data_IF_584689329594
#
_entry.id   IF_584689329594
#
_cell.length_a   1.000
_cell.length_b   1.000
_cell.length_c   1.000
_cell.angle_alpha   90.00
_cell.angle_beta   90.00
_cell.angle_gamma   90.00
#
_symmetry.space_group_name_H-M   'P 1'
#
loop_
_entity.id
_entity.type
_entity.pdbx_description
1 polymer ?
#
# COMPACT_ATOMS: atom_id res chain seq x y z
N UNK A 1 24.95 -21.46 0.29
CA UNK A 1 25.76 -21.19 -0.61
C UNK A 1 24.78 -21.24 -2.02
N UNK A 2 24.46 -20.21 -2.42
CA UNK A 2 23.44 -20.28 -3.90
C UNK A 2 25.08 -20.40 -4.47
N UNK A 3 24.78 -20.95 -5.81
CA UNK A 3 25.60 -20.84 -6.75
C UNK A 3 24.80 -20.08 -7.85
N UNK A 4 25.88 -18.84 -7.52
CA UNK A 4 25.81 -17.69 -9.06
C UNK A 4 25.77 -17.55 -10.05
N UNK A 5 26.33 -19.23 -10.90
CA UNK A 5 25.63 -18.88 -12.22
C UNK A 5 24.53 -19.66 -12.30
N UNK A 6 23.49 -18.85 -12.21
CA UNK A 6 22.08 -19.46 -12.68
C UNK A 6 21.47 -18.30 -13.05
N UNK A 7 20.49 -18.58 -14.14
CA UNK A 7 19.89 -17.73 -14.34
C UNK A 7 18.97 -16.62 -13.67
N UNK A 8 18.69 -15.79 -13.94
CA UNK A 8 17.98 -14.80 -12.86
C UNK A 8 16.74 -15.27 -12.18
N UNK A 9 16.48 -15.72 -10.92
CA UNK A 9 15.59 -16.73 -10.49
C UNK A 9 14.10 -15.62 -9.93
N UNK A 10 13.73 -15.09 -10.72
CA UNK A 10 12.41 -14.38 -11.02
C UNK A 10 11.34 -14.98 -9.90
N UNK A 11 11.54 -16.30 -9.71
CA UNK A 11 10.34 -17.01 -8.87
C UNK A 11 10.96 -16.70 -7.45
N UNK A 12 12.39 -16.78 -7.07
CA UNK A 12 12.73 -16.58 -6.10
C UNK A 12 12.87 -15.39 -5.35
N UNK A 13 13.06 -13.87 -6.48
CA UNK A 13 12.99 -12.97 -5.86
C UNK A 13 11.48 -12.23 -5.55
N UNK A 14 10.40 -13.00 -6.61
CA UNK A 14 8.61 -12.96 -5.72
C UNK A 14 8.47 -13.34 -4.85
N UNK A 15 9.19 -14.83 -4.69
CA UNK A 15 8.78 -15.53 -3.15
C UNK A 15 9.33 -14.31 -2.05
N UNK A 16 10.59 -14.18 -2.22
CA UNK A 16 11.12 -13.79 -0.76
C UNK A 16 10.63 -12.40 -1.03
N UNK A 17 9.66 -11.32 -1.95
CA UNK A 17 9.02 -9.87 -2.03
C UNK A 17 7.91 -10.60 -0.72
N UNK A 18 7.12 -11.56 -1.09
CA UNK A 18 6.03 -12.28 -0.28
C UNK A 18 6.41 -12.31 1.16
N UNK A 19 7.26 -12.88 1.30
CA UNK A 19 8.10 -13.47 2.44
C UNK A 19 8.68 -11.99 3.44
N UNK A 20 8.79 -11.06 2.60
CA UNK A 20 9.75 -9.63 3.57
C UNK A 20 8.32 -9.39 3.83
N UNK A 21 6.90 -8.78 3.04
CA UNK A 21 5.72 -8.98 3.40
C UNK A 21 5.19 -8.90 4.89
N UNK A 22 5.26 -10.50 4.75
CA UNK A 22 4.95 -11.22 6.06
C UNK A 22 6.00 -11.27 7.28
N UNK A 23 7.64 -11.25 7.38
CA UNK A 23 8.35 -10.51 7.86
C UNK A 23 8.21 -9.58 9.25
N UNK A 24 7.99 -7.87 7.54
CA UNK A 24 7.56 -6.71 8.53
C UNK A 24 6.20 -6.53 8.70
N UNK A 25 5.27 -7.86 8.77
CA UNK A 25 4.13 -7.46 8.40
C UNK A 25 2.86 -6.30 7.69
N UNK A 26 3.47 -6.11 6.74
CA UNK A 26 3.68 -5.17 5.84
C UNK A 26 1.91 -5.69 5.19
N UNK A 27 0.94 -4.47 5.53
CA UNK A 27 -0.75 -4.60 5.30
C UNK A 27 -1.28 -3.72 5.04
N UNK A 28 -0.17 -2.56 4.91
CA UNK A 28 -1.20 -1.19 4.27
C UNK A 28 -0.56 -0.72 3.13
N UNK A 29 -1.63 -0.28 2.64
CA UNK A 29 -0.61 0.80 1.32
C UNK A 29 -0.65 2.26 1.12
N UNK A 30 0.26 3.15 0.90
CA UNK A 30 1.49 2.84 0.74
C UNK A 30 2.61 1.88 1.66
N UNK A 31 3.20 1.56 1.00
CA UNK A 31 4.65 0.55 2.06
C UNK A 31 5.51 1.93 2.68
N UNK A 32 5.43 1.95 3.32
CA UNK A 32 6.50 2.86 4.20
C UNK A 32 8.31 2.53 4.68
N UNK A 33 9.29 2.51 3.64
CA UNK A 33 10.33 2.32 3.91
C UNK A 33 10.92 2.74 4.91
N UNK A 34 10.58 3.92 5.74
CA UNK A 34 11.28 4.56 6.61
C UNK A 34 10.70 3.53 7.96
N UNK A 35 9.87 3.32 8.00
CA UNK A 35 9.20 2.59 9.30
C UNK A 35 9.91 1.27 9.71
N UNK A 36 9.91 0.54 7.98
CA UNK A 36 10.94 -0.78 8.39
C UNK A 36 12.44 -0.72 8.55
N UNK A 37 13.09 0.50 7.56
CA UNK A 37 14.16 0.50 8.20
C UNK A 37 14.30 1.32 9.88
N UNK A 38 13.56 2.61 9.72
CA UNK A 38 13.46 2.56 11.46
C UNK A 38 13.48 1.16 12.64
N UNK A 39 12.75 -0.01 12.37
CA UNK A 39 12.81 -1.03 13.09
C UNK A 39 13.71 -1.72 12.90
N UNK A 40 14.58 -2.10 11.93
CA UNK A 40 15.48 -3.27 11.42
C UNK A 40 17.14 -2.46 11.90
N UNK A 41 17.36 -2.77 13.28
CA UNK A 41 18.49 -2.29 13.97
C UNK A 41 19.96 -1.90 13.35
N UNK A 42 20.07 -3.02 12.14
CA UNK A 42 21.32 -2.87 11.53
C UNK A 42 21.23 -2.36 10.12
N UNK A 43 20.12 -1.58 9.68
CA UNK A 43 19.56 -1.06 8.54
C UNK A 43 19.78 0.50 8.68
N UNK A 44 20.40 1.49 7.66
CA UNK A 44 20.42 2.72 8.07
C UNK A 44 20.28 3.32 6.02
N UNK A 45 19.30 4.10 6.56
CA UNK A 45 19.77 5.19 5.45
C UNK A 45 20.11 6.48 5.26
N UNK A 46 20.74 6.68 4.38
CA UNK A 46 21.43 7.63 4.14
C UNK A 46 21.37 8.43 2.91
N UNK A 47 21.60 9.71 2.59
CA UNK A 47 21.81 10.65 1.57
C UNK A 47 23.25 10.75 1.01
N UNK A 48 23.30 10.85 -0.18
CA UNK A 48 24.76 10.76 -1.02
C UNK A 48 25.57 12.29 -0.10
N UNK A 49 25.30 13.35 0.47
CA UNK A 49 25.74 14.55 0.88
C UNK A 49 26.24 14.07 2.54
N UNK A 50 25.08 13.06 3.24
CA UNK A 50 25.45 12.72 4.44
C UNK A 50 26.55 11.92 4.37
N UNK A 51 26.46 11.19 3.37
CA UNK A 51 27.87 9.98 3.11
C UNK A 51 29.15 10.87 3.12
N UNK A 52 29.20 11.96 2.22
CA UNK A 52 30.06 12.56 1.80
C UNK A 52 31.09 13.41 2.93
N UNK A 53 29.75 13.44 3.55
CA UNK A 53 29.88 14.43 4.98
C UNK A 53 30.80 13.88 6.10
N UNK A 54 30.28 12.62 6.00
CA UNK A 54 31.12 11.32 6.85
C UNK A 54 32.57 10.89 6.45
N UNK A 55 32.72 10.92 4.86
CA UNK A 55 33.93 10.89 4.63
C UNK A 55 34.68 11.50 4.39
N UNK A 56 34.53 12.86 4.32
CA UNK A 56 35.38 14.43 4.26
C UNK A 56 35.57 14.41 2.62
N UNK A 57 34.90 13.86 1.82
CA UNK A 57 34.95 13.98 0.33
C UNK A 57 33.76 14.85 0.09
N UNK A 58 33.47 15.31 -1.29
CA UNK A 58 32.78 15.98 -2.18
C UNK A 58 31.56 15.20 -2.55
N UNK A 59 30.03 15.38 -2.67
CA UNK A 59 28.92 14.76 -3.12
C UNK A 59 29.50 13.94 -4.75
N UNK A 60 30.08 14.48 -5.72
CA UNK A 60 30.29 14.27 -6.80
C UNK A 60 31.06 13.18 -6.62
N UNK A 61 32.13 13.59 -5.75
CA UNK A 61 32.90 11.89 -5.24
C UNK A 61 32.34 10.87 -4.97
N UNK A 62 31.46 11.08 -4.19
CA UNK A 62 30.18 9.86 -3.98
C UNK A 62 29.55 9.28 -4.82
N UNK A 63 29.26 9.92 -5.48
CA UNK A 63 28.80 9.63 -6.86
C UNK A 63 29.26 9.13 -7.80
N UNK A 64 29.87 9.05 -8.07
CA UNK A 64 31.08 8.83 -9.46
C UNK A 64 32.18 7.82 -8.89
N UNK A 65 32.81 7.53 -7.78
CA UNK A 65 33.42 6.50 -7.22
C UNK A 65 33.51 5.87 -6.25
N UNK A 66 32.28 6.37 -5.56
CA UNK A 66 31.39 4.66 -4.31
C UNK A 66 30.47 4.61 -5.25
N UNK A 67 29.84 5.08 -5.36
CA UNK A 67 27.75 4.52 -5.80
C UNK A 67 28.19 3.77 -7.41
N UNK A 68 28.78 4.47 -8.05
CA UNK A 68 28.89 3.72 -9.86
C UNK A 68 27.04 3.50 -10.00
N UNK A 69 25.94 4.38 -9.62
CA UNK A 69 24.73 4.54 -9.51
C UNK A 69 24.18 5.68 -9.43
N UNK A 70 23.14 5.88 -10.45
CA UNK A 70 22.47 7.19 -10.67
C UNK A 70 21.48 7.70 -9.03
N UNK A 71 21.08 6.43 -8.91
CA UNK A 71 20.17 6.85 -7.96
C UNK A 71 19.99 5.95 -6.09
N UNK A 72 20.53 4.79 -6.71
CA UNK A 72 21.54 4.34 -5.06
C UNK A 72 21.80 3.42 -4.88
N UNK A 73 22.98 3.15 -3.66
CA UNK A 73 23.82 1.57 -3.39
C UNK A 73 23.53 1.50 -1.68
N UNK A 74 23.20 0.02 -2.02
CA UNK A 74 23.40 -0.87 -0.68
C UNK A 74 25.03 -1.05 -0.39
N UNK A 75 25.03 -0.60 0.83
CA UNK A 75 26.84 -0.93 1.19
C UNK A 75 26.90 -1.85 2.76
N UNK A 76 27.34 -2.35 2.57
CA UNK A 76 27.83 -3.52 3.88
C UNK A 76 28.97 -2.68 5.18
N UNK A 77 28.99 -2.28 6.08
CA UNK A 77 29.60 -1.53 6.44
C UNK A 77 30.32 -2.68 7.80
N UNK A 78 31.50 -3.23 7.51
CA UNK A 78 31.74 -4.24 8.13
C UNK A 78 32.36 -3.44 9.98
N UNK A 79 32.99 -2.75 10.13
CA UNK A 79 33.30 -2.19 10.90
C UNK A 79 32.02 -2.06 11.89
N UNK A 80 31.08 -2.17 11.26
CA UNK A 80 29.98 -1.37 12.33
C UNK A 80 28.63 -2.79 12.18
N UNK A 81 28.86 -3.18 11.30
CA UNK A 81 28.06 -4.75 11.25
C UNK A 81 26.66 -4.04 11.18
N UNK A 82 26.79 -3.46 10.19
CA UNK A 82 25.39 -2.76 9.32
C UNK A 82 25.38 -2.68 8.19
N UNK A 83 23.89 -2.30 7.47
CA UNK A 83 24.40 -2.00 6.25
C UNK A 83 23.46 -0.52 5.74
N UNK A 84 24.72 0.12 5.17
CA UNK A 84 23.79 1.26 4.85
C UNK A 84 23.14 1.46 3.26
N UNK A 85 21.62 1.83 3.66
CA UNK A 85 20.96 2.66 2.10
C UNK A 85 21.29 4.00 1.50
N UNK A 86 22.32 4.00 0.44
CA UNK A 86 22.40 5.23 -0.05
C UNK A 86 21.85 5.45 -0.47
N UNK A 87 20.81 6.62 -0.90
CA UNK A 87 19.95 6.76 -1.64
C UNK A 87 21.09 8.53 -2.44
N UNK A 88 20.96 8.81 -3.76
CA UNK A 88 21.26 9.98 -4.45
C UNK A 88 20.62 11.37 -4.32
N UNK A 89 21.09 12.34 -4.20
CA UNK A 89 20.29 13.91 -3.56
C UNK A 89 20.31 14.50 -4.72
N UNK A 90 19.96 13.82 -6.13
CA UNK A 90 19.65 14.39 -7.29
C UNK A 90 17.92 15.03 -7.34
N UNK A 91 17.59 15.99 -8.21
CA UNK A 91 16.53 16.49 -8.21
C UNK A 91 15.70 15.60 -8.46
N UNK A 92 16.00 14.26 -9.90
CA UNK A 92 15.15 13.72 -10.51
C UNK A 92 14.65 12.40 -9.33
N UNK A 93 15.01 12.38 -8.16
CA UNK A 93 14.58 11.72 -7.28
C UNK A 93 13.23 12.30 -6.10
N UNK A 94 12.43 12.37 -6.87
CA UNK A 94 10.94 12.69 -6.00
C UNK A 94 10.50 11.40 -5.60
N UNK A 95 9.65 11.49 -4.75
CA UNK A 95 9.26 10.37 -3.68
C UNK A 95 8.79 9.04 -4.14
N UNK A 96 8.30 8.76 -5.71
CA UNK A 96 8.04 7.30 -5.65
C UNK A 96 9.30 6.90 -6.80
N UNK A 97 10.08 7.27 -6.92
CA UNK A 97 11.48 7.34 -7.20
C UNK A 97 12.82 6.67 -6.12
N UNK A 98 12.53 7.44 -5.31
CA UNK A 98 13.47 7.29 -3.79
C UNK A 98 12.77 6.01 -3.46
N UNK A 99 11.85 5.87 -2.97
CA UNK A 99 10.80 4.17 -2.54
C UNK A 99 11.26 3.42 -3.51
N UNK A 100 11.29 3.35 -4.31
CA UNK A 100 11.82 2.34 -5.45
C UNK A 100 13.19 1.85 -5.26
N UNK A 101 13.74 3.14 -5.55
CA UNK A 101 15.09 3.03 -5.31
C UNK A 101 15.54 2.30 -3.65
N UNK A 102 14.92 2.79 -2.82
CA UNK A 102 15.62 1.95 -1.41
C UNK A 102 15.00 1.14 -1.22
N UNK A 103 13.49 0.67 -1.78
CA UNK A 103 13.24 -0.98 -1.98
C UNK A 103 14.20 -1.85 -2.91
N UNK A 104 14.75 -1.56 -3.78
CA UNK A 104 15.54 -1.90 -4.80
C UNK A 104 17.05 -2.22 -3.59
N UNK A 105 17.11 -1.35 -2.86
CA UNK A 105 18.87 -1.49 -2.33
C UNK A 105 18.09 -2.46 -0.71
N UNK A 106 17.30 -2.30 -0.95
CA UNK A 106 16.44 -3.31 0.37
C UNK A 106 16.57 -4.41 0.06
N UNK A 107 16.21 -4.75 -1.48
CA UNK A 107 16.44 -6.34 -2.11
C UNK A 107 17.89 -7.02 -1.91
N UNK A 108 18.61 -5.82 -2.28
CA UNK A 108 20.33 -6.57 -2.30
C UNK A 108 20.32 -6.90 -0.94
N UNK A 109 20.06 -6.52 0.32
CA UNK A 109 20.24 -6.78 1.49
C UNK A 109 19.50 -8.15 1.89
N UNK A 110 18.23 -8.17 1.71
CA UNK A 110 17.38 -9.37 1.88
C UNK A 110 17.27 -9.95 0.98
N UNK A 111 17.91 -10.59 -0.04
CA UNK A 111 17.98 -11.52 -1.10
C UNK A 111 19.40 -12.06 -0.94
N UNK A 112 20.14 -11.20 0.55
CA UNK A 112 21.65 -11.86 0.66
C UNK A 112 22.54 -11.42 -0.43
N UNK A 113 22.28 -10.91 -1.56
CA UNK A 113 23.35 -10.61 -2.65
C UNK A 113 25.14 -10.24 -1.85
N UNK A 114 24.75 -9.21 -1.11
CA UNK A 114 26.36 -8.81 -0.32
C UNK A 114 26.62 -9.25 0.25
N UNK A 115 26.31 -10.69 1.16
CA UNK A 115 27.12 -11.90 2.19
C UNK A 115 27.21 -13.09 1.15
N UNK A 116 25.85 -13.30 0.11
CA UNK A 116 26.79 -14.56 -0.73
C UNK A 116 27.66 -14.66 -1.50
N UNK A 117 27.59 -13.44 -2.19
CA UNK A 117 29.22 -12.80 -2.66
C UNK A 117 29.97 -12.52 -2.00
N UNK A 118 30.13 -12.01 -0.58
CA UNK A 118 31.35 -11.91 0.02
C UNK A 118 31.61 -10.57 -0.46
N UNK A 119 30.64 -9.53 -1.05
CA UNK A 119 31.02 -7.96 -1.20
C UNK A 119 30.29 -7.13 0.08
N UNK A 120 31.16 -5.99 -0.17
CA UNK A 120 30.88 -4.62 0.71
C UNK A 120 29.93 -4.27 -0.40
N UNK A 121 29.67 -4.16 -1.40
CA UNK A 121 28.87 -3.33 -2.34
C UNK A 121 28.26 -4.14 -3.66
N UNK A 122 27.20 -3.54 -4.17
CA UNK A 122 27.04 -4.81 -5.72
C UNK A 122 27.45 -3.51 -6.48
N UNK A 123 28.65 -3.74 -7.31
CA UNK A 123 28.58 -2.29 -8.24
C UNK A 123 29.52 -3.37 -9.85
N UNK A 124 29.27 -2.49 -10.40
CA UNK A 124 30.26 -3.27 -12.18
C UNK A 124 31.47 -3.68 -11.75
N UNK A 125 32.24 -3.20 -10.91
CA UNK A 125 33.64 -3.11 -10.57
C UNK A 125 33.74 -4.51 -10.19
N UNK A 126 32.75 -5.47 -9.45
CA UNK A 126 33.45 -6.70 -8.46
C UNK A 126 32.38 -7.64 -9.57
N UNK A 127 32.32 -8.37 -10.06
CA UNK A 127 30.95 -8.56 -10.69
C UNK A 127 30.84 -8.88 -12.70
N UNK A 128 30.79 -9.89 -13.63
CA UNK A 128 30.84 -9.89 -14.23
C UNK A 128 29.48 -9.30 -14.97
N UNK A 129 29.08 -8.78 -16.12
CA UNK A 129 27.95 -8.04 -16.43
C UNK A 129 26.68 -8.60 -15.89
N UNK A 130 26.77 -10.03 -16.64
CA UNK A 130 25.88 -10.68 -16.68
C UNK A 130 25.02 -11.21 -15.06
N UNK A 131 26.37 -11.43 -14.29
CA UNK A 131 25.73 -11.74 -12.74
C UNK A 131 25.93 -9.95 -11.94
N UNK A 132 25.88 -9.03 -12.48
CA UNK A 132 25.49 -7.53 -12.10
C UNK A 132 23.83 -7.30 -12.69
N UNK A 133 23.53 -7.93 -14.14
CA UNK A 133 22.13 -8.06 -14.19
C UNK A 133 21.56 -8.67 -13.64
N UNK A 134 21.66 -10.12 -13.14
CA UNK A 134 20.74 -10.45 -13.11
C UNK A 134 20.68 -10.42 -11.51
N UNK A 135 21.26 -10.26 -10.23
CA UNK A 135 21.32 -9.14 -9.50
C UNK A 135 20.31 -8.31 -9.42
N UNK A 136 20.50 -7.18 -9.80
CA UNK A 136 19.61 -5.98 -10.30
C UNK A 136 18.31 -6.87 -10.79
N UNK A 137 17.89 -7.10 -11.20
CA UNK A 137 16.67 -7.59 -11.94
C UNK A 137 15.78 -8.63 -11.02
N UNK A 138 16.20 -9.40 -9.98
CA UNK A 138 15.94 -9.83 -8.65
C UNK A 138 15.93 -8.85 -7.76
N UNK A 139 16.39 -7.97 -7.83
CA UNK A 139 16.13 -6.57 -6.54
C UNK A 139 14.81 -5.79 -7.08
N UNK A 140 14.65 -5.94 -8.62
CA UNK A 140 13.65 -5.00 -9.43
C UNK A 140 12.47 -5.41 -9.37
N UNK A 141 12.64 -7.20 -9.37
CA UNK A 141 11.30 -7.66 -8.84
C UNK A 141 10.85 -8.10 -7.43
N UNK A 142 12.15 -7.93 -6.81
CA UNK A 142 11.50 -7.45 -4.85
C UNK A 142 10.70 -5.96 -4.55
N UNK A 143 11.51 -5.27 -4.91
CA UNK A 143 11.08 -4.07 -5.00
C UNK A 143 9.49 -3.78 -5.21
N UNK A 144 9.20 -4.27 -6.67
CA UNK A 144 8.21 -3.95 -7.55
C UNK A 144 7.00 -4.87 -6.86
N UNK A 145 7.24 -6.16 -6.21
CA UNK A 145 6.55 -7.33 -5.25
C UNK A 145 6.04 -6.45 -4.25
N UNK A 146 6.98 -6.10 -3.61
CA UNK A 146 7.05 -5.30 -2.06
C UNK A 146 5.97 -4.19 -2.30
N UNK A 147 6.23 -3.08 -3.32
CA UNK A 147 5.55 -1.65 -3.23
C UNK A 147 4.27 -1.95 -4.21
N UNK A 148 4.30 -2.76 -4.75
CA UNK A 148 2.52 -2.81 -5.74
C UNK A 148 2.94 -4.18 -6.57
N UNK A 149 2.38 -5.43 -4.83
CA UNK A 149 2.38 -6.82 -5.51
C UNK A 149 1.05 -6.90 -6.46
N UNK A 150 1.89 -7.28 -7.66
CA UNK A 150 0.69 -7.42 -9.13
C UNK A 150 -0.56 -8.49 -9.00
N UNK A 151 -0.70 -9.27 -7.47
CA UNK A 151 -1.39 -9.84 -7.41
C UNK A 151 -2.51 -8.78 -6.46
N UNK A 152 -2.01 -8.37 -5.41
CA UNK A 152 -2.70 -7.12 -4.38
C UNK A 152 -3.43 -6.41 -5.64
N UNK A 153 -2.52 -5.85 -6.73
CA UNK A 153 -3.23 -4.92 -7.12
C UNK A 153 -4.37 -5.46 -8.16
N UNK A 154 -4.33 -6.63 -8.78
CA UNK A 154 -5.44 -7.07 -9.28
C UNK A 154 -6.72 -7.15 -8.52
N UNK A 155 -6.73 -7.98 -7.39
CA UNK A 155 -7.64 -7.80 -6.12
C UNK A 155 -8.08 -6.85 -5.96
N UNK A 156 -7.69 -5.41 -6.46
CA UNK A 156 -7.81 -4.22 -6.21
C UNK A 156 -8.61 -3.63 -6.92
N UNK A 157 -8.76 -4.49 -8.21
CA UNK A 157 -9.26 -4.20 -9.70
C UNK A 157 -8.85 -2.68 -10.24
N UNK A 158 -7.92 -2.67 -10.40
CA UNK A 158 -7.15 -1.47 -11.10
C UNK A 158 -7.56 -1.61 -12.31
N UNK A 159 -7.96 0.21 -13.00
CA UNK A 159 -8.12 0.53 -14.03
C UNK A 159 -7.00 0.45 -15.04
N UNK A 160 -5.66 1.15 -14.72
CA UNK A 160 -5.13 1.95 -15.00
C UNK A 160 -3.51 2.14 -14.46
N UNK A 161 -2.73 2.33 -14.99
CA UNK A 161 -1.02 3.24 -14.37
C UNK A 161 -1.62 4.27 -13.32
N UNK A 162 -2.32 4.98 -13.25
CA UNK A 162 -2.35 5.72 -12.57
C UNK A 162 -3.23 5.87 -10.73
N UNK A 163 -3.70 4.55 -10.81
CA UNK A 163 -4.47 3.99 -10.12
C UNK A 163 -3.12 3.23 -9.05
N UNK A 164 -2.07 2.83 -9.49
CA UNK A 164 -1.27 2.27 -9.13
C UNK A 164 -0.24 3.70 -8.23
N UNK A 165 0.06 4.51 -9.60
CA UNK A 165 0.55 5.66 -9.20
C UNK A 165 0.13 6.50 -7.92
N UNK A 166 -1.07 6.37 -7.89
CA UNK A 166 -1.90 7.20 -6.33
C UNK A 166 -1.88 6.00 -5.22
N UNK A 167 -2.15 4.80 -5.58
CA UNK A 167 -2.63 4.02 -4.40
C UNK A 167 -1.19 3.80 -3.77
N UNK A 168 0.12 3.53 -4.24
CA UNK A 168 1.15 2.67 -4.20
C UNK A 168 2.56 3.86 -4.49
N UNK A 169 2.01 5.69 -4.48
CA UNK A 169 3.26 6.62 -4.39
C UNK A 169 3.95 6.06 -5.14
N UNK A 170 3.84 5.71 -6.52
CA UNK A 170 4.82 5.54 -7.69
C UNK A 170 5.10 6.28 -8.48
N UNK A 171 6.47 6.35 -9.35
CA UNK A 171 6.13 7.40 -10.56
C UNK A 171 5.67 6.55 -11.54
N UNK A 172 5.36 7.59 -12.42
CA UNK A 172 4.85 6.97 -13.47
C UNK A 172 5.11 5.69 -14.39
N UNK A 173 6.46 5.88 -14.74
CA UNK A 173 7.47 4.46 -15.03
C UNK A 173 7.28 3.59 -14.48
N UNK A 174 7.35 3.60 -12.62
CA UNK A 174 7.01 2.52 -12.01
C UNK A 174 5.65 1.77 -11.83
N UNK A 175 4.39 2.39 -12.11
CA UNK A 175 3.31 2.36 -12.32
C UNK A 175 2.89 1.49 -13.73
N UNK A 176 3.39 2.23 -14.04
CA UNK A 176 3.57 1.62 -15.99
C UNK A 176 3.78 0.47 -15.74
N UNK A 177 5.25 0.12 -15.37
CA UNK A 177 5.80 -1.32 -15.19
C UNK A 177 4.84 -2.51 -14.36
N UNK A 178 4.62 -2.07 -13.35
CA UNK A 178 3.37 -2.96 -12.26
C UNK A 178 2.16 -2.85 -13.01
N UNK A 179 1.58 -2.07 -13.43
CA UNK A 179 0.24 -2.26 -13.88
C UNK A 179 0.26 -3.37 -15.42
N UNK A 180 1.26 -3.13 -16.10
CA UNK A 180 1.20 -4.55 -17.07
C UNK A 180 1.69 -5.62 -16.71
N UNK A 181 2.16 -5.83 -15.12
CA UNK A 181 2.63 -7.08 -14.71
C UNK A 181 1.20 -7.54 -13.78
N UNK A 182 0.18 -6.30 -13.17
CA UNK A 182 -0.65 -6.78 -12.94
C UNK A 182 -1.87 -7.01 -14.11
N UNK A 183 -1.95 -6.63 -15.17
CA UNK A 183 -2.97 -6.93 -16.15
C UNK A 183 -2.43 -8.50 -17.35
N UNK A 184 -0.69 -8.93 -16.70
CA UNK A 184 -0.78 -10.05 -17.46
C UNK A 184 -1.63 -11.44 -17.62
N UNK A 185 -1.25 -12.10 -18.12
CA UNK A 185 -2.46 -13.25 -18.47
C UNK A 185 -1.54 -14.54 -17.18
N UNK A 186 -2.18 -14.26 -16.20
CA UNK A 186 -1.79 -15.71 -15.03
C UNK A 186 -2.63 -16.76 -15.12
N UNK A 187 -2.40 -18.19 -15.30
CA UNK A 187 -3.17 -18.96 -15.35
C UNK A 187 -3.13 -19.55 -13.99
N UNK A 188 -2.78 -18.91 -12.89
CA UNK A 188 -3.45 -19.12 -11.40
C UNK A 188 -2.71 -18.41 -10.42
N UNK A 189 -3.20 -17.72 -9.41
CA UNK A 189 -2.54 -17.17 -8.21
C UNK A 189 -1.78 -18.11 -7.42
N UNK A 190 -0.41 -17.95 -6.97
CA UNK A 190 0.54 -18.54 -6.15
C UNK A 190 0.11 -18.06 -4.59
N UNK A 191 -0.03 -19.51 -4.23
CA UNK A 191 -0.34 -19.54 -2.26
C UNK A 191 0.29 -18.25 -1.38
N UNK A 192 1.72 -17.75 -1.95
CA UNK A 192 2.25 -16.99 -1.45
C UNK A 192 1.49 -15.67 -1.72
N UNK A 193 1.22 -15.40 -2.46
CA UNK A 193 -0.14 -14.36 -3.16
C UNK A 193 -1.24 -14.08 -2.88
N UNK A 194 -1.50 -15.31 -2.36
CA UNK A 194 -3.47 -15.85 -1.97
C UNK A 194 -3.45 -15.26 -0.23
N UNK A 195 -2.26 -15.70 0.23
CA UNK A 195 -1.53 -15.41 2.32
C UNK A 195 -1.89 -13.86 2.00
N UNK A 196 -1.10 -12.94 1.14
CA UNK A 196 -0.72 -11.48 1.18
C UNK A 196 -1.81 -11.04 1.43
N UNK A 197 -2.91 -11.40 0.12
CA UNK A 197 -4.12 -10.69 -0.22
C UNK A 197 -4.43 -10.47 1.23
N UNK A 198 -5.04 -11.67 1.96
CA UNK A 198 -5.46 -12.09 3.01
C UNK A 198 -5.00 -11.38 4.04
N UNK A 199 -3.65 -10.61 4.17
CA UNK A 199 -3.22 -9.84 5.15
C UNK A 199 -3.59 -8.52 5.11
N UNK A 200 -4.20 -8.03 3.80
CA UNK A 200 -4.71 -6.67 3.57
C UNK A 200 -5.91 -6.93 3.77
N UNK A 201 -6.60 -7.99 4.12
CA UNK A 201 -8.15 -7.67 4.36
C UNK A 201 -8.90 -6.65 5.16
N UNK A 202 -8.06 -6.17 6.52
CA UNK A 202 -8.55 -4.42 6.47
C UNK A 202 -8.27 -3.37 5.90
N UNK A 203 -7.24 -3.07 5.19
CA UNK A 203 -6.92 -2.30 4.20
C UNK A 203 -8.14 -2.29 3.14
N UNK A 204 -8.72 -3.92 2.34
CA UNK A 204 -9.35 -4.28 1.33
C UNK A 204 -10.94 -3.98 2.03
N UNK A 205 -11.34 -3.95 3.87
CA UNK A 205 -12.49 -3.53 4.01
C UNK A 205 -13.39 -2.47 3.38
N UNK A 206 -14.34 -2.68 2.54
CA UNK A 206 -15.46 -1.65 2.10
C UNK A 206 -15.93 -1.33 3.60
N UNK A 207 -15.99 -0.14 3.80
CA UNK A 207 -16.65 0.78 4.22
C UNK A 207 -17.82 1.92 3.76
N UNK A 208 -18.65 2.41 4.73
CA UNK A 208 -19.56 3.88 3.64
C UNK A 208 -19.07 5.06 5.14
N UNK A 209 -18.42 5.97 4.37
CA UNK A 209 -17.85 7.01 5.24
C UNK A 209 -18.68 8.13 4.64
N UNK A 210 -19.36 8.74 5.84
CA UNK A 210 -20.23 10.55 5.54
C UNK A 210 -18.88 11.76 5.93
N UNK A 211 -18.69 11.80 4.76
CA UNK A 211 -17.81 12.58 4.47
C UNK A 211 -18.33 13.70 3.14
N UNK A 212 -17.61 15.05 3.15
CA UNK A 212 -17.53 15.77 2.20
C UNK A 212 -16.81 14.79 0.82
N UNK A 213 -17.53 15.16 -0.56
CA UNK A 213 -16.90 14.62 -1.44
C UNK A 213 -15.02 14.49 -2.20
N UNK A 214 -14.73 16.31 -1.73
CA UNK A 214 -13.58 16.55 -1.49
C UNK A 214 -12.28 16.10 -0.33
N UNK A 215 -13.02 15.51 0.28
CA UNK A 215 -12.36 14.98 1.43
C UNK A 215 -11.57 13.81 1.09
N UNK A 216 -11.93 13.21 -0.10
CA UNK A 216 -11.20 11.88 -0.41
C UNK A 216 -9.98 11.85 -1.10
N UNK A 217 -8.81 11.53 -1.32
CA UNK A 217 -7.64 11.60 -1.86
C UNK A 217 -7.99 10.69 -2.98
N UNK A 218 -8.51 9.88 -2.93
CA UNK A 218 -9.22 9.23 -4.41
C UNK A 218 -10.30 8.65 -4.82
N UNK A 219 -10.55 10.14 -5.25
CA UNK A 219 -12.63 10.35 -5.51
C UNK A 219 -12.85 8.97 -6.49
N UNK A 220 -12.31 8.94 -7.49
CA UNK A 220 -12.21 8.09 -8.24
C UNK A 220 -12.86 6.37 -7.99
N UNK A 221 -12.97 5.81 -6.93
CA UNK A 221 -13.27 4.75 -6.06
C UNK A 221 -14.50 4.54 -5.21
N UNK A 222 -14.71 6.38 -5.15
CA UNK A 222 -16.30 6.28 -4.09
C UNK A 222 -17.58 5.59 -5.32
N UNK A 223 -18.12 5.06 -4.21
CA UNK A 223 -19.36 4.72 -4.93
C UNK A 223 -20.19 4.76 -4.18
N UNK A 224 -21.67 5.13 -4.60
CA UNK A 224 -22.75 5.44 -3.24
C UNK A 224 -23.96 3.77 -3.74
N UNK A 225 -24.09 3.71 -2.56
CA UNK A 225 -25.78 2.66 -2.26
C UNK A 225 -26.51 3.25 -2.95
N UNK A 226 -27.52 2.43 -3.43
CA UNK A 226 -28.75 3.13 -3.83
C UNK A 226 -29.72 2.94 -2.72
N UNK A 227 -30.79 4.43 -2.40
CA UNK A 227 -31.29 4.60 -1.42
C UNK A 227 -32.58 3.16 -1.60
N UNK A 228 -32.86 2.63 -0.49
CA UNK A 228 -34.45 1.53 -0.73
C UNK A 228 -35.79 2.67 -0.66
N UNK A 229 -36.29 2.11 -1.51
CA UNK A 229 -37.86 3.31 -1.44
C UNK A 229 -38.53 2.82 -0.44
N UNK A 230 -39.17 3.76 -0.21
CA UNK A 230 -39.98 4.11 0.98
C UNK A 230 -41.32 2.99 0.63
N UNK A 231 -42.07 2.75 1.65
CA UNK A 231 -43.72 2.29 1.74
C UNK A 231 -44.31 2.90 1.62
N UNK A 232 -45.42 3.04 0.43
CA UNK A 232 -46.51 3.53 0.31
C UNK A 232 -47.45 4.11 1.47
N UNK A 233 -47.02 3.62 2.41
CA UNK A 233 -47.52 3.63 3.65
C UNK A 233 -46.36 3.39 5.19
N UNK A 234 -45.82 4.03 5.83
CA UNK A 234 -44.94 3.86 7.34
C UNK A 234 -45.61 2.55 8.02
N UNK A 235 -45.57 1.34 8.41
CA UNK A 235 -45.67 0.27 8.95
C UNK A 235 -46.45 1.04 10.60
N UNK A 236 -47.47 0.85 10.83
CA UNK A 236 -48.12 1.44 12.13
C UNK A 236 -47.10 0.81 13.46
N UNK A 237 -47.44 1.35 14.46
CA UNK A 237 -46.95 1.09 15.78
C UNK A 237 -46.70 -0.34 16.09
N UNK A 238 -47.48 -0.91 16.28
CA UNK A 238 -48.15 -2.19 16.59
C UNK A 238 -47.50 -3.25 15.28
N UNK A 239 -47.45 -2.42 14.67
CA UNK A 239 -46.91 -3.81 13.56
C UNK A 239 -44.76 -3.55 13.39
N UNK A 240 -44.65 -2.84 14.51
CA UNK A 240 -43.17 -2.29 14.54
C UNK A 240 -42.49 -3.36 14.98
N UNK A 241 -41.53 -4.02 13.64
CA UNK A 241 -40.53 -5.44 14.53
C UNK A 241 -39.30 -4.25 14.77
N UNK A 242 -38.75 -5.20 15.99
CA UNK A 242 -37.49 -4.71 16.49
C UNK A 242 -36.28 -4.69 15.33
N UNK A 243 -35.47 -3.60 15.25
CA UNK A 243 -34.53 -3.29 14.51
C UNK A 243 -34.91 -3.05 12.50
N UNK A 244 -36.20 -2.77 12.86
CA UNK A 244 -36.57 -2.91 11.21
C UNK A 244 -37.27 -1.32 11.35
N UNK A 245 -36.78 -0.89 9.93
CA UNK A 245 -37.11 0.87 9.30
C UNK A 245 -38.69 0.53 9.61
N UNK A 246 -39.76 1.23 9.99
CA UNK A 246 -41.03 1.47 9.70
C UNK A 246 -41.22 2.40 7.97
N UNK A 247 -39.85 3.05 7.67
CA UNK A 247 -40.55 3.39 6.12
C UNK A 247 -39.82 2.59 5.00
N UNK A 248 -39.09 1.77 4.97
CA UNK A 248 -39.02 1.27 3.49
C UNK A 248 -38.93 -0.33 3.78
N UNK A 249 -39.15 -0.55 5.86
CA UNK A 249 -39.14 -2.24 6.11
C UNK A 249 -37.56 -2.54 6.12
N UNK A 250 -36.43 -1.92 6.05
CA UNK A 250 -35.18 -2.45 6.53
C UNK A 250 -34.81 -2.87 7.46
N UNK A 251 -34.56 -3.55 7.69
CA UNK A 251 -34.31 -5.28 8.94
C UNK A 251 -32.69 -5.18 9.69
N UNK A 252 -31.87 -5.11 8.33
CA UNK A 252 -30.54 -4.55 8.44
C UNK A 252 -29.28 -3.19 8.63
N UNK A 253 -28.81 -3.44 9.91
CA UNK A 253 -27.99 -1.84 10.40
C UNK A 253 -28.68 -1.15 10.81
N UNK A 254 -29.59 -2.01 11.75
CA UNK A 254 -30.41 -0.34 12.47
C UNK A 254 -30.00 -1.36 13.88
N UNK A 255 -29.47 -0.34 14.70
CA UNK A 255 -29.08 -0.73 15.90
C UNK A 255 -29.63 0.48 17.25
N UNK A 256 -29.49 0.09 18.34
CA UNK A 256 -29.87 0.78 19.06
C UNK A 256 -29.05 2.25 19.16
N UNK A 257 -27.80 2.42 18.50
CA UNK A 257 -27.44 3.67 18.20
C UNK A 257 -27.95 4.37 16.94
N UNK A 258 -28.19 3.60 16.06
CA UNK A 258 -29.18 4.07 14.68
C UNK A 258 -30.08 5.11 15.06
N UNK A 259 -30.01 6.46 14.86
CA UNK A 259 -30.74 7.61 14.50
C UNK A 259 -31.58 7.92 13.48
N UNK A 260 -30.80 7.26 11.69
CA UNK A 260 -31.37 7.47 11.43
C UNK A 260 -31.25 6.10 10.39
N UNK A 261 -32.13 5.41 9.59
CA UNK A 261 -31.84 3.82 8.67
C UNK A 261 -30.92 4.03 7.75
N UNK A 262 -30.08 3.44 7.57
CA UNK A 262 -29.11 3.38 6.80
C UNK A 262 -29.40 2.89 5.06
N UNK A 263 -30.73 2.25 5.05
CA UNK A 263 -31.51 1.95 3.67
C UNK A 263 -31.81 3.05 2.91
N UNK A 264 -32.66 3.90 3.75
CA UNK A 264 -33.58 4.64 3.17
C UNK A 264 -33.51 6.46 3.46
N UNK A 265 -32.59 6.38 4.78
CA UNK A 265 -32.27 7.93 5.45
C UNK A 265 -33.62 8.44 6.38
N UNK A 266 -34.38 7.59 5.96
CA UNK A 266 -35.55 7.98 6.96
C UNK A 266 -35.26 7.83 8.96
N UNK A 267 -35.86 9.23 9.55
CA UNK A 267 -35.15 8.99 11.37
C UNK A 267 -36.03 8.28 12.20
N UNK A 268 -35.10 7.14 12.59
CA UNK A 268 -35.34 6.19 13.40
C UNK A 268 -35.80 6.38 14.73
N UNK A 269 -35.55 7.66 15.47
CA UNK A 269 -35.82 8.31 16.79
C UNK A 269 -36.25 9.96 16.82
N UNK A 270 -37.23 9.85 17.58
CA UNK A 270 -37.40 11.72 17.83
C UNK A 270 -36.44 12.50 18.04
N UNK A 271 -36.37 13.79 17.33
CA UNK A 271 -35.12 14.89 17.41
C UNK A 271 -33.97 14.44 16.54
N UNK A 272 -33.76 13.33 15.95
CA UNK A 272 -32.70 13.15 15.00
C UNK A 272 -32.32 14.44 13.90
N UNK A 273 -32.78 15.37 13.62
CA UNK A 273 -32.86 16.17 12.97
C UNK A 273 -32.06 16.74 13.26
N UNK A 274 -31.34 17.63 14.29
CA UNK A 274 -30.42 18.28 14.81
C UNK A 274 -28.78 18.30 14.64
N UNK A 275 -28.31 16.78 13.95
CA UNK A 275 -27.27 16.55 13.84
C UNK A 275 -26.42 17.25 12.59
N UNK A 276 -25.61 17.35 12.70
CA UNK A 276 -24.91 18.54 11.15
C UNK A 276 -24.29 16.95 10.46
N UNK A 277 -24.78 17.44 8.98
CA UNK A 277 -24.23 16.45 8.34
C UNK A 277 -23.29 16.96 7.22
N UNK A 278 -21.75 16.50 7.00
CA UNK A 278 -21.67 15.56 7.24
C UNK A 278 -20.61 15.16 8.65
N UNK A 279 -20.92 14.08 8.89
CA UNK A 279 -20.75 14.12 10.54
C UNK A 279 -19.39 12.82 10.85
N UNK A 280 -18.84 12.45 10.14
CA UNK A 280 -17.60 11.80 9.55
C UNK A 280 -17.69 11.05 10.18
N UNK A 281 -18.90 9.84 10.85
CA UNK A 281 -19.17 8.79 10.92
C UNK A 281 -18.75 7.19 10.00
N UNK A 282 -17.94 6.31 10.28
CA UNK A 282 -17.94 4.97 9.29
C UNK A 282 -18.98 4.20 9.59
N UNK A 283 -20.09 3.67 8.81
CA UNK A 283 -20.58 3.08 8.48
C UNK A 283 -20.76 1.95 8.13
N UNK A 284 -21.06 0.19 8.19
CA UNK A 284 -21.11 -0.94 7.12
C UNK A 284 -21.23 -0.21 5.69
N UNK A 285 -20.60 -1.41 5.24
CA UNK A 285 -20.62 -1.11 3.81
C UNK A 285 -22.06 -1.20 3.10
N UNK A 286 -23.08 -1.28 2.83
CA UNK A 286 -24.64 -1.38 2.82
C UNK A 286 -25.04 -0.37 3.11
N UNK A 287 -24.82 0.62 4.02
CA UNK A 287 -25.19 1.74 4.13
C UNK A 287 -25.52 2.72 3.27
N UNK A 288 -26.97 3.23 2.43
CA UNK A 288 -27.01 4.11 1.59
C UNK A 288 -27.24 5.49 2.20
N UNK A 289 -26.84 5.96 3.95
CA UNK A 289 -27.61 6.84 4.48
C UNK A 289 -26.57 6.55 5.84
N UNK A 290 -26.03 7.80 6.56
CA UNK A 290 -25.02 7.97 7.60
C UNK A 290 -26.43 7.23 8.91
N UNK A 291 -26.28 6.68 9.93
CA UNK A 291 -27.06 6.27 11.05
C UNK A 291 -27.01 7.07 11.62
N UNK A 292 -26.34 8.33 12.09
CA UNK A 292 -25.75 9.11 13.00
C UNK A 292 -26.94 10.45 12.46
N UNK A 293 -26.40 11.12 10.97
CA UNK A 293 -26.82 12.21 11.16
C UNK A 293 -28.09 12.32 9.85
N UNK A 294 -28.16 11.01 9.11
CA UNK A 294 -29.04 10.44 7.99
C UNK A 294 -28.65 10.94 6.60
N UNK A 295 -26.80 11.93 6.73
CA UNK A 295 -26.76 12.09 5.34
C UNK A 295 -26.17 11.18 4.33
N UNK A 296 -25.92 11.38 3.37
CA UNK A 296 -25.55 10.33 1.88
C UNK A 296 -24.09 9.84 2.70
N UNK A 297 -23.86 8.80 2.13
CA UNK A 297 -22.26 8.30 2.51
C UNK A 297 -21.85 7.74 1.51
N UNK A 298 -20.16 7.38 0.87
CA UNK A 298 -19.41 7.36 0.24
C UNK A 298 -19.20 5.72 0.70
N UNK A 299 -19.48 4.99 -0.42
CA UNK A 299 -18.76 3.46 -0.10
C UNK A 299 -17.16 3.50 -1.06
N UNK A 300 -16.72 3.06 -0.27
CA UNK A 300 -15.00 2.88 -0.31
C UNK A 300 -14.24 1.92 0.12
N UNK A 301 -12.80 1.58 0.09
CA UNK A 301 -12.10 0.39 0.89
C UNK A 301 -11.66 1.03 2.27
N UNK A 302 -11.21 0.65 3.19
CA UNK A 302 -10.74 1.92 4.37
C UNK A 302 -9.33 1.70 4.20
N UNK A 303 -8.19 1.22 4.00
CA UNK A 303 -7.45 1.82 3.30
C UNK A 303 -6.85 3.28 2.42
N UNK A 304 -8.54 3.68 1.83
CA UNK A 304 -8.29 4.50 0.44
C UNK A 304 -8.65 5.32 1.45
N UNK A 305 -8.62 5.78 3.22
CA UNK A 305 -9.69 6.61 3.50
C UNK A 305 -8.54 7.18 4.64
N UNK A 306 -8.20 5.56 5.28
CA UNK A 306 -7.60 5.95 6.36
C UNK A 306 -6.24 5.58 6.67
N UNK A 307 -5.11 6.09 7.12
CA UNK A 307 -4.13 5.36 7.87
C UNK A 307 -4.61 3.90 8.65
N UNK A 308 -3.70 2.80 8.96
CA UNK A 308 -3.54 1.49 9.24
C UNK A 308 -3.69 2.06 10.79
N UNK A 309 -3.05 3.26 11.73
CA UNK A 309 -2.98 3.25 12.75
C UNK A 309 -4.70 3.90 13.40
N UNK A 310 -5.82 4.43 12.79
CA UNK A 310 -6.51 4.79 12.64
C UNK A 310 -7.84 4.27 12.72
N UNK A 311 -7.46 2.87 12.32
CA UNK A 311 -8.24 1.53 12.28
C UNK A 311 -8.47 0.11 13.36
N UNK A 312 -7.41 0.84 13.93
CA UNK A 312 -6.91 -0.35 15.44
C UNK A 312 -7.58 -0.20 16.79
#
# INVERSE_FOLDING_TARGET
>A
MRSINKIPDALFAFQMAHRFMYDYNIRWLPVDPYEIIYRTPKWKLKYTHQLAYELGVSVEYVETHIMHSKDGLAMYDIARDQYNIIISNNADMVDGRIRWTVFHEIGHIYLNHLQDLKKTAITTEYLTQEEYNNLEFEADIFAGEVLASKWLMRYIDIVDEEDISLLCRLSDKGAQSRYKKATENYSFIPANATYTISRFSEYLKEVTVCQDYNWFEFPKFLTQNTPKPLLAKPKPSFAKVRNACRFCGNEFGVTERSNFCIACGSPLKPNSYTIPSPCGHVNIKEAAFCEICGGRVFRIRQGFCFEECECT
#
